data_IF_799867517060
#
_entry.id   IF_799867517060
#
_cell.length_a   1.000
_cell.length_b   1.000
_cell.length_c   1.000
_cell.angle_alpha   90.00
_cell.angle_beta   90.00
_cell.angle_gamma   90.00
#
_symmetry.space_group_name_H-M   'P 1'
#
loop_
_entity.id
_entity.type
_entity.pdbx_description
1 polymer ?
#
# COMPACT_ATOMS: atom_id res chain seq x y z
N UNK A 1 -24.55 8.94 -26.51
CA UNK A 1 -25.76 9.99 -26.14
C UNK A 1 -26.32 9.69 -24.89
N UNK A 2 -26.90 10.33 -23.92
CA UNK A 2 -27.49 9.95 -22.54
C UNK A 2 -29.06 9.63 -22.81
N UNK A 3 -29.29 8.52 -22.02
CA UNK A 3 -31.09 8.59 -21.86
C UNK A 3 -31.15 8.56 -20.45
N UNK A 4 -32.00 9.61 -20.01
CA UNK A 4 -32.59 9.51 -18.93
C UNK A 4 -34.09 9.10 -18.66
N UNK A 5 -34.14 8.42 -17.88
CA UNK A 5 -35.56 7.92 -17.35
C UNK A 5 -36.37 7.98 -15.85
N UNK A 6 -36.85 9.00 -15.16
CA UNK A 6 -37.20 8.74 -14.23
C UNK A 6 -38.44 8.70 -13.46
N UNK A 7 -38.80 7.87 -12.48
CA UNK A 7 -40.20 7.99 -11.26
C UNK A 7 -40.19 6.15 -10.69
N UNK A 8 -41.07 6.04 -9.56
CA UNK A 8 -41.15 6.87 -8.87
C UNK A 8 -42.46 6.34 -8.13
N UNK A 9 -42.54 6.46 -6.92
CA UNK A 9 -44.01 5.75 -5.98
C UNK A 9 -43.49 6.18 -4.59
N UNK A 10 -45.41 6.59 -4.12
CA UNK A 10 -45.33 7.39 -3.11
C UNK A 10 -45.80 7.09 -1.88
N UNK A 11 -46.02 6.80 -0.35
CA UNK A 11 -46.31 7.33 0.99
C UNK A 11 -47.45 6.59 1.16
N UNK A 12 -47.70 6.23 3.08
CA UNK A 12 -48.38 6.49 3.58
C UNK A 12 -47.75 6.15 5.03
N UNK A 13 -47.67 6.56 6.12
CA UNK A 13 -48.36 7.68 7.38
C UNK A 13 -49.33 6.53 7.77
N UNK A 14 -49.46 6.69 8.93
CA UNK A 14 -49.71 7.86 10.33
C UNK A 14 -49.85 6.83 11.77
N UNK A 15 -49.17 7.00 13.07
CA UNK A 15 -48.44 8.01 13.56
C UNK A 15 -48.31 7.84 15.44
N UNK A 16 -47.30 8.60 15.54
CA UNK A 16 -47.29 8.93 17.37
C UNK A 16 -47.21 7.50 18.78
N UNK A 17 -47.10 8.16 20.17
CA UNK A 17 -45.84 8.85 20.52
C UNK A 17 -45.88 8.82 22.36
N UNK A 18 -45.16 8.44 22.71
CA UNK A 18 -44.88 8.42 24.32
C UNK A 18 -45.72 7.93 25.30
N UNK A 19 -45.78 7.71 26.34
CA UNK A 19 -44.43 7.90 27.64
C UNK A 19 -44.89 7.11 28.86
N UNK A 20 -43.92 6.50 29.83
CA UNK A 20 -42.86 6.88 30.71
C UNK A 20 -43.87 7.83 31.62
N UNK A 21 -43.42 7.00 32.45
CA UNK A 21 -43.18 7.62 34.46
C UNK A 21 -42.85 6.92 34.96
N UNK A 22 -42.34 6.73 36.13
CA UNK A 22 -41.77 5.82 37.56
C UNK A 22 -42.67 6.31 39.14
N UNK A 23 -42.89 5.65 39.86
CA UNK A 23 -42.00 5.74 41.08
C UNK A 23 -41.74 4.60 41.70
N UNK A 24 -41.76 4.27 43.01
CA UNK A 24 -40.51 3.75 44.00
C UNK A 24 -41.09 3.31 45.11
N UNK A 25 -40.68 2.46 45.89
CA UNK A 25 -40.42 2.50 47.41
C UNK A 25 -41.13 2.04 48.15
N UNK A 26 -41.46 0.80 49.06
CA UNK A 26 -41.38 0.24 50.12
C UNK A 26 -40.50 -0.93 51.28
N UNK A 27 -39.80 -0.64 51.84
CA UNK A 27 -39.49 -1.96 52.38
C UNK A 27 -40.06 -2.31 53.92
N UNK A 28 -39.84 -3.53 54.09
CA UNK A 28 -40.59 -3.83 55.54
C UNK A 28 -39.25 -5.15 56.30
N UNK A 29 -39.36 -4.94 57.58
CA UNK A 29 -37.98 -5.62 58.14
C UNK A 29 -38.45 -6.56 59.65
N UNK A 30 -38.03 -7.55 59.55
CA UNK A 30 -38.10 -8.78 60.59
C UNK A 30 -37.26 -9.86 60.98
N UNK A 31 -36.17 -9.43 62.08
CA UNK A 31 -35.74 -10.37 62.90
C UNK A 31 -34.77 -11.44 62.48
N UNK A 32 -33.69 -11.38 63.15
CA UNK A 32 -32.68 -12.52 63.17
C UNK A 32 -33.36 -13.36 64.38
N UNK A 33 -32.98 -14.53 64.85
CA UNK A 33 -31.43 -15.22 65.32
C UNK A 33 -30.09 -14.95 64.88
N UNK A 34 -29.50 -15.10 66.22
CA UNK A 34 -28.10 -15.30 65.97
C UNK A 34 -27.66 -16.67 66.09
N UNK A 35 -26.18 -16.78 65.73
CA UNK A 35 -25.22 -18.27 66.08
C UNK A 35 -24.05 -17.59 65.75
N UNK A 36 -23.21 -17.67 66.99
CA UNK A 36 -22.15 -16.59 66.73
C UNK A 36 -20.79 -17.85 66.23
N UNK A 37 -20.54 -17.94 65.35
CA UNK A 37 -19.47 -18.45 65.12
C UNK A 37 -18.26 -16.90 64.64
N UNK A 38 -17.43 -16.73 66.01
CA UNK A 38 -16.32 -16.08 65.39
C UNK A 38 -15.33 -16.60 64.76
N UNK A 39 -15.11 -16.96 63.28
CA UNK A 39 -13.86 -17.31 62.51
C UNK A 39 -13.44 -15.72 62.27
N UNK A 40 -12.10 -15.28 62.65
CA UNK A 40 -11.80 -14.30 62.35
C UNK A 40 -11.13 -14.19 60.79
N UNK A 41 -12.05 -14.26 60.07
CA UNK A 41 -11.95 -14.09 58.49
C UNK A 41 -11.16 -13.01 58.24
N UNK A 42 -10.12 -12.80 57.63
CA UNK A 42 -9.76 -11.53 57.59
C UNK A 42 -10.59 -10.70 56.47
N UNK A 43 -11.20 -9.98 56.63
CA UNK A 43 -11.92 -8.97 55.71
C UNK A 43 -11.05 -8.15 54.66
N UNK A 44 -10.61 -9.24 53.52
CA UNK A 44 -9.06 -8.45 52.65
C UNK A 44 -10.06 -7.29 51.80
N UNK A 45 -9.87 -6.16 52.43
CA UNK A 45 -10.44 -4.52 51.80
C UNK A 45 -10.06 -4.67 50.76
N UNK A 46 -11.13 -4.21 49.59
CA UNK A 46 -10.37 -4.00 48.15
C UNK A 46 -10.98 -2.73 47.87
N UNK A 47 -9.63 -2.41 47.05
CA UNK A 47 -9.35 -0.85 46.53
C UNK A 47 -10.08 -1.07 44.91
N UNK A 48 -10.94 -0.40 45.31
CA UNK A 48 -11.48 -0.48 43.51
C UNK A 48 -10.48 0.29 42.10
N UNK A 49 -9.82 -0.84 41.36
CA UNK A 49 -8.60 -0.64 40.83
C UNK A 49 -9.19 -0.58 38.95
N UNK A 50 -8.81 0.49 38.66
CA UNK A 50 -8.44 0.46 37.08
C UNK A 50 -7.22 0.31 35.76
N UNK A 51 -7.50 -0.07 34.97
CA UNK A 51 -6.54 -0.21 33.91
C UNK A 51 -6.73 0.23 32.92
N UNK A 52 -5.91 1.09 31.98
CA UNK A 52 -6.46 1.24 30.63
C UNK A 52 -5.51 1.50 29.75
N UNK A 53 -5.25 1.70 28.63
CA UNK A 53 -4.31 1.40 27.27
C UNK A 53 -4.11 2.80 26.83
N UNK A 54 -2.90 3.12 26.42
CA UNK A 54 -3.16 4.14 25.16
C UNK A 54 -3.49 3.82 23.62
N UNK A 55 -4.15 2.45 23.45
CA UNK A 55 -4.33 2.28 22.50
C UNK A 55 -5.88 2.59 22.03
N UNK A 56 -6.16 2.56 20.91
CA UNK A 56 -7.79 2.94 20.79
C UNK A 56 -8.90 1.48 20.64
N UNK A 57 -9.28 1.48 21.33
CA UNK A 57 -10.40 0.49 21.56
C UNK A 57 -9.40 -0.99 22.30
N UNK A 58 -8.18 -0.66 22.47
CA UNK A 58 -7.31 -1.78 23.02
C UNK A 58 -6.51 -2.20 22.62
N UNK A 59 -6.92 -1.92 20.86
CA UNK A 59 -6.09 -2.36 19.42
C UNK A 59 -4.93 -1.86 19.17
N UNK A 60 -3.73 -2.61 18.89
CA UNK A 60 -2.49 -2.23 18.65
C UNK A 60 -1.85 -2.61 17.41
N UNK A 61 -1.19 -2.24 16.17
CA UNK A 61 -0.19 -2.88 15.20
C UNK A 61 0.73 -3.33 15.94
N UNK A 62 1.66 -3.98 15.08
CA UNK A 62 2.27 -5.19 15.40
C UNK A 62 4.11 -3.95 15.59
N UNK A 63 4.20 -3.61 16.97
CA UNK A 63 5.28 -3.06 16.95
C UNK A 63 4.86 -1.36 17.93
N UNK A 64 3.96 -1.45 17.98
CA UNK A 64 2.90 -0.24 18.41
C UNK A 64 4.11 0.08 19.94
N UNK A 65 4.06 1.15 20.56
CA UNK A 65 4.65 1.46 21.88
C UNK A 65 3.69 1.86 23.26
N UNK A 66 2.62 0.70 22.87
CA UNK A 66 1.43 1.18 24.07
C UNK A 66 1.86 1.30 25.56
N UNK A 67 1.43 2.06 25.93
CA UNK A 67 1.55 2.62 27.53
C UNK A 67 0.33 2.21 28.40
N UNK A 68 0.23 1.35 29.59
CA UNK A 68 -0.61 1.14 30.67
C UNK A 68 -0.69 1.96 31.81
N UNK A 69 -1.88 2.48 31.64
CA UNK A 69 -2.44 3.29 33.33
C UNK A 69 -2.91 2.78 34.47
N UNK A 70 -2.16 2.95 35.36
CA UNK A 70 -3.26 1.75 36.58
C UNK A 70 -4.06 3.49 37.21
N UNK A 71 -5.58 2.93 37.89
CA UNK A 71 -5.70 4.00 39.16
C UNK A 71 -6.26 3.22 39.97
N UNK A 72 -6.00 3.61 41.43
CA UNK A 72 -6.09 5.56 41.72
C UNK A 72 -4.82 5.30 41.55
N UNK A 73 -4.07 6.41 41.45
CA UNK A 73 -2.20 6.96 41.17
C UNK A 73 -1.96 7.24 42.65
N UNK A 74 -2.18 7.10 43.52
CA UNK A 74 -1.70 7.42 45.07
C UNK A 74 -1.22 6.07 45.83
N UNK A 75 -1.57 4.39 45.11
CA UNK A 75 -0.98 3.86 45.43
C UNK A 75 0.27 3.29 46.19
N UNK A 76 0.60 2.46 47.26
CA UNK A 76 1.43 2.64 47.77
C UNK A 76 3.07 1.94 46.78
N UNK A 77 2.44 0.86 46.23
CA UNK A 77 2.86 0.29 45.29
C UNK A 77 2.31 -0.71 44.22
N UNK A 78 2.63 -0.72 42.82
CA UNK A 78 1.68 -1.34 41.85
C UNK A 78 2.85 -2.44 41.07
N UNK A 79 2.25 -3.31 40.92
CA UNK A 79 2.91 -4.56 40.28
C UNK A 79 2.24 -4.88 38.83
N UNK A 80 2.75 -4.58 37.39
CA UNK A 80 2.25 -5.27 36.23
C UNK A 80 3.06 -6.55 35.59
N UNK A 81 1.69 -7.45 35.51
CA UNK A 81 2.09 -8.30 34.76
C UNK A 81 1.66 -8.92 33.31
N UNK A 82 2.39 -9.55 32.58
CA UNK A 82 1.57 -9.86 31.43
C UNK A 82 1.31 -11.25 31.20
N UNK A 83 0.11 -11.83 30.74
CA UNK A 83 -0.40 -13.16 30.86
C UNK A 83 0.17 -13.89 32.54
N UNK A 84 0.43 -13.14 33.57
CA UNK A 84 0.79 -13.63 34.93
C UNK A 84 2.02 -13.48 35.15
N UNK A 85 3.42 -13.07 34.56
CA UNK A 85 4.38 -12.92 34.48
C UNK A 85 5.06 -11.72 34.52
N UNK A 86 5.35 -11.24 35.89
CA UNK A 86 5.31 -10.09 36.32
C UNK A 86 6.59 -9.48 35.43
N UNK A 87 6.17 -8.38 35.32
CA UNK A 87 7.79 -7.08 34.52
C UNK A 87 8.19 -6.06 35.48
N UNK A 88 6.89 -5.56 35.67
CA UNK A 88 7.62 -4.08 36.39
C UNK A 88 6.81 -4.43 38.19
N UNK A 89 7.79 -3.70 39.10
CA UNK A 89 7.55 -3.16 40.30
C UNK A 89 7.39 -4.46 41.10
N UNK A 90 6.91 -4.35 42.53
CA UNK A 90 6.55 -3.49 43.36
C UNK A 90 6.82 -2.09 43.22
N UNK A 91 6.47 -1.16 42.32
CA UNK A 91 7.38 -0.02 42.38
C UNK A 91 5.90 1.60 42.72
N UNK A 92 6.17 2.59 43.25
CA UNK A 92 5.15 3.54 43.31
C UNK A 92 4.79 4.09 42.14
N UNK A 93 5.26 3.89 41.21
CA UNK A 93 4.97 4.32 39.27
C UNK A 93 3.35 3.59 38.93
N UNK A 94 2.08 4.15 38.77
CA UNK A 94 1.31 3.67 38.50
C UNK A 94 1.21 3.23 36.55
N UNK A 95 2.31 3.94 36.10
CA UNK A 95 2.58 3.66 34.40
C UNK A 95 3.28 2.60 34.25
N UNK A 96 2.84 1.43 32.86
CA UNK A 96 3.46 0.55 32.67
C UNK A 96 3.82 1.14 31.32
N UNK A 97 5.24 0.65 30.50
CA UNK A 97 5.36 0.18 29.47
C UNK A 97 6.26 -0.56 29.18
N UNK A 98 6.02 -1.55 28.33
CA UNK A 98 6.13 -2.37 28.18
C UNK A 98 7.79 -2.81 27.55
N UNK A 99 8.50 -3.50 28.03
CA UNK A 99 10.30 -3.23 27.42
C UNK A 99 10.42 -4.20 25.78
N UNK A 100 9.24 -5.50 25.37
CA UNK A 100 9.41 -6.12 24.73
C UNK A 100 7.43 -6.31 24.03
N UNK A 101 8.09 -6.58 22.89
CA UNK A 101 6.62 -7.19 22.19
C UNK A 101 5.12 -8.01 22.55
N UNK A 102 4.54 -6.99 22.43
CA UNK A 102 3.04 -7.49 22.77
C UNK A 102 2.15 -8.45 21.82
N UNK A 103 1.77 -9.66 22.09
CA UNK A 103 0.74 -10.49 21.12
C UNK A 103 -0.07 -10.20 21.65
N UNK A 104 -1.25 -10.74 20.38
CA UNK A 104 -2.56 -11.07 20.54
C UNK A 104 -3.13 -11.68 21.91
N UNK A 105 -4.10 -11.06 22.28
CA UNK A 105 -5.00 -11.26 23.79
C UNK A 105 -3.88 -11.71 24.81
N UNK A 106 -2.58 -10.77 24.82
CA UNK A 106 -1.99 -10.70 25.64
C UNK A 106 -3.06 -10.09 27.04
N UNK A 107 -2.77 -10.71 27.93
CA UNK A 107 -3.72 -9.80 29.44
C UNK A 107 -2.34 -9.22 30.83
N UNK A 108 -2.88 -8.23 30.29
CA UNK A 108 -2.17 -7.45 31.22
C UNK A 108 -3.15 -7.06 32.21
N UNK A 109 -2.05 -7.16 33.49
CA UNK A 109 -2.65 -7.18 35.12
C UNK A 109 -2.06 -6.45 35.53
N UNK A 110 -2.94 -5.49 36.49
CA UNK A 110 -2.00 -4.86 37.65
C UNK A 110 -2.51 -5.27 39.26
N UNK A 111 -1.51 -5.59 39.92
CA UNK A 111 -2.12 -5.45 41.44
C UNK A 111 -1.76 -4.54 42.17
N UNK A 112 -2.08 -3.36 42.64
CA UNK A 112 -1.89 -2.47 44.03
C UNK A 112 -1.85 -3.05 45.68
N UNK A 113 -1.73 -1.97 46.18
CA UNK A 113 -1.65 -2.08 47.43
C UNK A 113 -1.42 -0.88 48.02
N UNK A 114 -2.52 -0.54 48.92
CA UNK A 114 -3.00 0.90 49.87
C UNK A 114 -3.20 1.08 51.26
N UNK A 115 -2.64 0.94 51.96
CA UNK A 115 -3.07 1.58 53.64
C UNK A 115 -3.61 -0.09 53.91
N UNK A 116 -3.12 -0.89 53.18
CA UNK A 116 -2.76 -2.22 53.68
C UNK A 116 -4.30 -3.06 52.83
N UNK A 117 -5.29 -2.28 51.92
CA UNK A 117 -5.85 -3.13 51.52
C UNK A 117 -5.33 -3.37 49.74
N UNK A 118 -6.04 -4.04 49.37
CA UNK A 118 -5.46 -4.72 48.28
C UNK A 118 -6.34 -4.52 47.02
N UNK A 119 -5.82 -4.30 45.52
CA UNK A 119 -6.64 -4.03 44.33
C UNK A 119 -6.10 -5.13 43.15
N UNK A 120 -6.85 -5.00 42.13
CA UNK A 120 -6.23 -5.99 40.92
C UNK A 120 -7.09 -5.50 40.06
N UNK A 121 -6.74 -4.85 38.78
CA UNK A 121 -7.38 -4.65 37.56
C UNK A 121 -6.58 -5.26 36.51
N UNK A 122 -7.27 -6.03 35.43
CA UNK A 122 -6.85 -6.75 34.31
C UNK A 122 -8.01 -6.00 33.28
N UNK A 123 -6.59 -6.10 31.72
CA UNK A 123 -7.24 -5.76 30.54
C UNK A 123 -6.57 -6.64 29.54
N UNK A 124 -7.43 -7.01 28.55
CA UNK A 124 -6.89 -7.89 27.36
C UNK A 124 -6.54 -6.63 26.03
N UNK A 125 -5.28 -6.84 25.04
CA UNK A 125 -5.36 -6.38 24.33
C UNK A 125 -5.24 -7.28 23.06
N UNK A 126 -5.83 -6.47 21.95
CA UNK A 126 -5.97 -7.24 20.76
C UNK A 126 -4.65 -6.69 19.27
N UNK A 127 -4.12 -7.51 18.69
CA UNK A 127 -3.54 -6.84 18.02
C UNK A 127 -4.05 -7.36 16.43
N UNK A 128 -3.86 -5.83 15.69
CA UNK A 128 -4.63 -6.13 14.73
C UNK A 128 -3.03 -6.20 13.34
N UNK A 129 -3.65 -7.38 13.41
CA UNK A 129 -2.11 -8.07 12.65
C UNK A 129 -1.99 -8.32 11.39
N UNK A 130 -1.15 -8.05 10.21
CA UNK A 130 -1.28 -8.29 8.43
C UNK A 130 -0.05 -9.54 8.62
N UNK A 131 -0.31 -10.60 8.52
CA UNK A 131 0.79 -12.00 8.32
C UNK A 131 1.33 -11.93 7.39
N UNK A 132 1.15 -11.90 6.18
CA UNK A 132 1.58 -11.65 4.92
C UNK A 132 1.19 -10.47 3.96
N UNK A 133 1.75 -9.65 3.66
CA UNK A 133 1.42 -8.18 2.49
C UNK A 133 1.06 -9.21 1.07
N UNK A 134 1.52 -10.20 0.76
CA UNK A 134 1.79 -10.74 -0.53
C UNK A 134 2.84 -10.85 -1.29
N UNK A 135 3.22 -11.60 -2.39
CA UNK A 135 3.73 -10.92 -3.17
C UNK A 135 2.95 -10.18 -4.41
N UNK A 136 3.65 -9.40 -5.61
CA UNK A 136 2.82 -8.95 -6.40
C UNK A 136 4.03 -9.21 -7.86
N UNK A 137 3.40 -9.43 -8.69
CA UNK A 137 4.40 -10.19 -9.88
C UNK A 137 3.82 -8.94 -11.26
N UNK A 138 4.68 -9.20 -12.29
CA UNK A 138 4.19 -8.96 -13.79
C UNK A 138 3.73 -10.39 -14.20
N UNK A 139 2.34 -10.26 -14.51
CA UNK A 139 1.73 -11.86 -14.82
C UNK A 139 2.13 -12.54 -16.30
N UNK A 140 2.30 -11.40 -17.29
CA UNK A 140 3.40 -12.08 -18.41
C UNK A 140 4.66 -12.17 -18.18
N UNK A 141 5.07 -12.19 -16.99
CA UNK A 141 6.49 -12.64 -17.17
C UNK A 141 6.75 -13.68 -15.76
N UNK A 142 8.07 -13.30 -15.02
CA UNK A 142 8.25 -14.17 -14.02
C UNK A 142 8.51 -13.73 -12.61
N UNK A 143 7.52 -14.28 -11.57
CA UNK A 143 6.90 -14.19 -10.39
C UNK A 143 8.88 -13.61 -9.38
N UNK A 144 9.77 -13.86 -10.47
CA UNK A 144 11.44 -13.44 -9.53
C UNK A 144 11.80 -11.88 -10.17
N UNK A 145 10.88 -11.16 -11.07
CA UNK A 145 11.31 -10.38 -12.09
C UNK A 145 10.60 -8.73 -11.77
N UNK A 146 11.44 -8.40 -10.78
CA UNK A 146 10.88 -7.19 -10.07
C UNK A 146 11.13 -5.85 -11.05
N UNK A 147 11.96 -5.94 -12.31
CA UNK A 147 11.94 -4.39 -13.14
C UNK A 147 11.04 -5.41 -14.65
N UNK A 148 10.47 -4.54 -15.18
CA UNK A 148 10.36 -4.42 -16.38
C UNK A 148 10.34 -3.57 -16.98
N UNK A 149 11.19 -3.61 -18.34
CA UNK A 149 11.23 -2.26 -19.02
C UNK A 149 10.24 -2.89 -20.61
N UNK A 150 9.91 -1.22 -20.53
CA UNK A 150 8.72 -1.52 -22.41
C UNK A 150 8.99 0.00 -22.91
N UNK A 151 8.41 -0.72 -24.41
CA UNK A 151 8.65 0.52 -24.52
C UNK A 151 7.70 2.12 -24.72
N UNK A 152 7.79 3.51 -25.14
CA UNK A 152 7.16 4.65 -24.56
C UNK A 152 5.86 4.38 -25.70
N UNK A 153 4.36 4.96 -24.69
CA UNK A 153 3.54 4.59 -24.96
C UNK A 153 2.71 3.08 -25.57
N UNK A 154 3.59 2.08 -24.46
CA UNK A 154 2.78 0.90 -24.45
C UNK A 154 1.82 1.24 -23.29
N UNK A 155 0.68 0.04 -24.28
CA UNK A 155 -0.85 0.36 -23.56
C UNK A 155 -1.38 -0.52 -22.32
N UNK A 156 -0.74 -1.33 -21.54
CA UNK A 156 -0.69 -1.71 -20.07
C UNK A 156 -0.11 -2.58 -19.69
N UNK A 157 -0.11 -3.43 -18.50
CA UNK A 157 1.11 -3.76 -18.13
C UNK A 157 0.33 -4.35 -16.91
N UNK A 158 -0.09 -6.16 -17.02
CA UNK A 158 -0.89 -6.87 -15.89
C UNK A 158 0.07 -6.99 -14.57
N UNK A 159 -0.05 -6.84 -13.85
CA UNK A 159 0.67 -6.85 -11.89
C UNK A 159 -0.92 -7.44 -11.27
N UNK A 160 0.09 -9.11 -10.92
CA UNK A 160 -0.65 -9.87 -10.44
C UNK A 160 -0.74 -10.77 -8.86
N UNK A 161 -1.14 -11.16 -7.91
CA UNK A 161 -0.64 -11.04 -7.03
C UNK A 161 -0.44 -13.07 -7.22
N UNK A 162 1.28 -12.80 -6.64
CA UNK A 162 1.93 -14.41 -6.64
C UNK A 162 1.49 -14.94 -5.50
N UNK A 163 1.57 -14.38 -4.53
CA UNK A 163 0.64 -14.98 -3.24
C UNK A 163 -0.48 -14.07 -2.56
N UNK A 164 -1.15 -14.48 -2.51
CA UNK A 164 -2.33 -13.52 -1.68
C UNK A 164 -1.33 -12.77 -0.51
N UNK A 165 -2.05 -11.50 0.05
CA UNK A 165 -2.04 -11.65 1.76
C UNK A 165 -2.97 -12.31 2.51
N UNK A 166 -2.33 -12.45 3.55
CA UNK A 166 -2.94 -13.26 4.86
C UNK A 166 -3.26 -11.99 6.08
N UNK A 167 -4.33 -12.09 6.54
CA UNK A 167 -5.05 -11.29 7.74
C UNK A 167 -5.48 -11.90 8.86
N UNK A 168 -4.94 -11.87 10.33
CA UNK A 168 -5.11 -12.66 11.43
C UNK A 168 -5.39 -14.31 11.07
N UNK A 169 -4.76 -14.89 10.15
CA UNK A 169 -4.32 -16.43 9.82
C UNK A 169 -5.47 -16.66 8.34
N UNK A 170 -5.89 -15.28 7.59
CA UNK A 170 -7.02 -15.82 6.50
C UNK A 170 -6.54 -15.07 6.01
N UNK A 171 -6.48 -15.61 4.40
CA UNK A 171 -5.70 -15.53 3.05
C UNK A 171 -6.92 -14.11 2.48
N UNK A 172 -6.46 -13.10 2.17
CA UNK A 172 -7.56 -12.46 1.55
C UNK A 172 -8.26 -12.47 0.30
N UNK A 173 -9.43 -12.02 -0.20
CA UNK A 173 -10.10 -12.64 -1.18
C UNK A 173 -9.72 -11.95 -2.93
N UNK A 174 -9.95 -11.53 -3.68
CA UNK A 174 -9.82 -11.13 -5.02
C UNK A 174 -10.39 -9.40 -4.71
N UNK A 175 -11.34 -9.88 -4.19
CA UNK A 175 -12.60 -8.28 -4.16
C UNK A 175 -12.33 -7.68 -2.84
N UNK A 176 -11.51 -7.61 -1.86
CA UNK A 176 -10.88 -7.49 -0.55
C UNK A 176 -11.01 -6.03 -0.79
N UNK A 177 -11.63 -5.35 0.19
CA UNK A 177 -11.65 -4.05 0.30
C UNK A 177 -10.09 -3.59 1.16
N UNK A 178 -9.47 -4.22 1.76
CA UNK A 178 -7.84 -4.20 2.35
C UNK A 178 -6.96 -3.91 1.41
N UNK A 179 -7.17 -3.59 0.07
CA UNK A 179 -5.79 -3.67 -0.60
C UNK A 179 -6.12 -2.17 -0.98
N UNK A 180 -4.92 -1.56 -1.01
CA UNK A 180 -4.41 0.02 -1.69
C UNK A 180 -3.43 -0.29 -2.58
N UNK A 181 -3.72 0.08 -4.34
CA UNK A 181 -2.31 -0.12 -5.08
C UNK A 181 -1.84 1.82 -5.15
N UNK A 182 -0.19 1.62 -5.10
CA UNK A 182 0.88 2.63 -4.95
C UNK A 182 1.64 3.03 -5.71
N UNK A 183 1.43 4.46 -6.36
CA UNK A 183 2.37 4.65 -7.35
C UNK A 183 3.67 5.42 -6.60
N UNK A 184 4.73 5.31 -7.27
CA UNK A 184 5.92 5.91 -7.36
C UNK A 184 7.13 6.33 -8.42
N UNK A 185 7.29 7.42 -8.45
CA UNK A 185 8.26 8.03 -9.27
C UNK A 185 9.74 7.90 -8.91
N UNK A 186 10.02 7.37 -7.70
CA UNK A 186 11.41 7.28 -6.75
C UNK A 186 11.43 6.29 -6.06
N UNK A 187 10.69 5.33 -5.79
CA UNK A 187 10.57 4.30 -4.58
C UNK A 187 10.45 4.43 -3.49
N UNK A 188 10.21 5.98 -3.53
CA UNK A 188 10.72 6.40 -2.34
C UNK A 188 9.10 7.31 -1.27
N UNK A 189 8.64 7.82 -2.77
CA UNK A 189 7.71 8.64 -1.74
C UNK A 189 6.26 7.83 -2.29
N UNK A 190 5.60 7.68 -2.22
CA UNK A 190 4.43 6.81 -2.62
C UNK A 190 2.88 7.23 -2.65
N UNK A 191 2.41 7.35 -3.80
CA UNK A 191 1.27 8.06 -3.70
C UNK A 191 -0.20 6.74 -4.01
N UNK A 192 -1.23 7.23 -3.00
CA UNK A 192 -2.48 6.59 -3.43
C UNK A 192 -3.40 6.47 -4.54
N UNK A 193 -3.22 5.39 -5.47
CA UNK A 193 -4.34 5.12 -6.78
C UNK A 193 -5.84 5.20 -6.75
N UNK A 194 -6.20 6.16 -6.75
CA UNK A 194 -7.39 5.96 -6.29
C UNK A 194 -8.58 5.05 -6.95
N UNK A 195 -9.13 4.54 -6.29
CA UNK A 195 -9.97 3.30 -6.69
C UNK A 195 -9.41 2.52 -6.90
N UNK A 196 -7.99 1.99 -7.54
CA UNK A 196 -7.22 0.79 -7.09
C UNK A 196 -7.34 0.26 -6.39
N UNK A 197 -8.10 -0.75 -5.43
CA UNK A 197 -8.37 -1.51 -4.44
C UNK A 197 -8.45 -2.96 -4.54
N UNK A 198 -8.37 -3.28 -5.83
CA UNK A 198 -8.88 -4.97 -6.38
C UNK A 198 -7.31 -5.84 -6.02
N UNK A 199 -7.16 -6.83 -5.62
CA UNK A 199 -5.93 -7.64 -5.44
C UNK A 199 -4.77 -7.69 -6.71
N UNK A 200 -5.48 -6.95 -7.90
CA UNK A 200 -4.33 -7.18 -8.74
C UNK A 200 -4.73 -6.10 -9.52
N UNK A 201 -4.19 -5.34 -10.30
CA UNK A 201 -4.44 -4.09 -11.08
C UNK A 201 -3.29 -4.07 -12.41
N UNK A 202 -4.19 -3.78 -13.37
CA UNK A 202 -3.83 -3.68 -14.58
C UNK A 202 -3.46 -1.97 -14.84
N UNK A 203 -2.48 -1.02 -14.78
CA UNK A 203 -2.52 0.27 -14.81
C UNK A 203 -2.62 0.27 -16.08
N UNK A 204 -3.01 2.25 -16.83
CA UNK A 204 -3.18 2.44 -17.92
C UNK A 204 -1.56 3.09 -18.55
N UNK A 205 -1.35 2.84 -19.94
CA UNK A 205 0.13 2.78 -20.59
C UNK A 205 0.83 4.78 -20.04
N UNK A 206 2.05 4.33 -20.03
CA UNK A 206 2.81 5.02 -19.56
C UNK A 206 3.46 6.60 -19.82
N UNK A 207 4.29 6.93 -19.78
CA UNK A 207 5.42 8.22 -20.51
C UNK A 207 6.63 8.24 -19.98
N UNK A 208 6.39 7.98 -18.34
CA UNK A 208 7.73 8.03 -17.64
C UNK A 208 7.73 6.67 -16.66
N UNK A 209 9.05 6.49 -16.02
CA UNK A 209 9.31 5.14 -15.01
C UNK A 209 8.85 5.45 -13.94
N UNK A 210 7.68 4.44 -13.48
CA UNK A 210 7.21 4.26 -12.65
C UNK A 210 6.92 2.76 -11.57
N UNK A 211 7.16 3.11 -10.68
CA UNK A 211 7.15 1.87 -9.69
C UNK A 211 5.60 1.58 -8.95
N UNK A 212 5.26 0.44 -8.80
CA UNK A 212 3.94 -0.35 -8.17
C UNK A 212 4.06 -0.99 -7.11
N UNK A 213 3.84 -0.71 -5.81
CA UNK A 213 3.24 -1.38 -5.13
C UNK A 213 2.17 -1.39 -4.23
N UNK A 214 1.37 -2.82 -3.92
CA UNK A 214 0.40 -2.84 -3.20
C UNK A 214 0.58 -2.61 -1.31
N UNK A 215 -0.23 -1.78 -1.34
CA UNK A 215 -0.66 -1.56 0.81
C UNK A 215 -1.60 -2.25 0.89
N UNK A 216 -1.51 -3.03 2.23
CA UNK A 216 -2.48 -3.95 2.82
C UNK A 216 -2.80 -3.00 3.87
N UNK A 217 -4.11 -2.70 4.47
CA UNK A 217 -4.70 -1.60 5.14
C UNK A 217 -6.01 -2.39 6.02
N UNK A 218 -5.41 -2.73 7.11
CA UNK A 218 -6.60 -3.79 8.28
C UNK A 218 -7.11 -2.26 9.26
N UNK A 219 -8.24 -2.12 9.10
CA UNK A 219 -8.88 -1.46 10.20
C UNK A 219 -9.44 -2.37 11.55
N UNK A 220 -9.41 -2.10 12.57
CA UNK A 220 -10.01 -3.46 13.90
C UNK A 220 -10.06 -2.11 14.82
N UNK A 221 -11.47 -1.84 15.16
CA UNK A 221 -11.41 -1.19 16.39
C UNK A 221 -11.47 0.42 16.09
N UNK A 222 -10.98 1.11 15.04
CA UNK A 222 -10.31 2.06 14.97
C UNK A 222 -8.85 2.19 14.89
N UNK A 223 -8.25 1.43 15.06
CA UNK A 223 -6.34 0.93 14.54
C UNK A 223 -6.66 0.59 13.48
N UNK A 224 -5.60 1.76 12.46
CA UNK A 224 -5.30 1.45 11.42
C UNK A 224 -4.25 1.06 10.84
N UNK A 225 -3.76 -0.34 10.78
CA UNK A 225 -2.87 -0.69 10.78
C UNK A 225 -1.94 -1.02 8.89
N UNK A 226 -1.01 -1.11 8.45
CA UNK A 226 -0.55 -1.06 7.54
C UNK A 226 0.63 -1.93 6.92
N UNK A 227 0.80 -2.65 6.10
CA UNK A 227 1.81 -3.29 5.51
C UNK A 227 1.92 -3.69 3.81
N UNK A 228 3.12 -3.58 3.91
CA UNK A 228 3.53 -2.81 2.55
C UNK A 228 4.24 -4.24 1.12
N UNK A 229 3.47 -4.66 0.03
CA UNK A 229 4.42 -5.58 -0.66
C UNK A 229 5.47 -5.31 -1.33
N UNK A 230 6.42 -6.41 -1.97
CA UNK A 230 7.45 -6.02 -2.93
C UNK A 230 7.16 -4.85 -3.98
N UNK A 231 8.00 -4.42 -4.30
CA UNK A 231 7.75 -3.16 -5.55
C UNK A 231 8.47 -3.37 -6.54
N UNK A 232 7.28 -3.30 -7.58
CA UNK A 232 7.90 -3.86 -9.07
C UNK A 232 8.02 -2.42 -9.88
N UNK A 233 9.34 -1.76 -10.69
CA UNK A 233 9.69 -1.25 -11.65
C UNK A 233 9.06 -1.41 -12.54
N UNK A 234 8.29 -0.45 -13.47
CA UNK A 234 8.27 -0.11 -14.73
C UNK A 234 8.72 1.12 -15.21
N UNK A 235 10.14 0.36 -16.09
CA UNK A 235 10.49 1.62 -16.94
C UNK A 235 10.61 1.68 -18.31
N UNK A 236 10.03 2.92 -18.41
CA UNK A 236 10.18 3.21 -19.62
C UNK A 236 11.12 3.73 -20.48
N UNK A 237 11.35 2.84 -21.77
CA UNK A 237 12.19 3.77 -22.60
C UNK A 237 11.87 5.30 -23.76
N UNK A 238 12.85 5.55 -23.88
CA UNK A 238 12.81 6.88 -24.63
C UNK A 238 11.70 6.88 -25.88
N UNK A 239 11.09 7.97 -25.91
CA UNK A 239 10.63 7.86 -27.15
C UNK A 239 11.21 8.33 -28.41
N UNK A 240 10.89 7.62 -29.00
CA UNK A 240 12.08 7.35 -30.21
C UNK A 240 11.70 9.03 -31.36
N UNK A 241 12.23 9.93 -31.11
CA UNK A 241 12.68 11.20 -31.92
C UNK A 241 13.49 11.24 -33.11
N UNK A 242 12.95 11.19 -34.21
CA UNK A 242 13.54 10.86 -35.87
C UNK A 242 14.54 11.73 -36.32
N UNK A 243 14.70 12.67 -35.51
CA UNK A 243 16.04 13.96 -36.03
C UNK A 243 15.76 14.27 -37.45
N UNK A 244 16.63 15.37 -37.44
CA UNK A 244 17.01 16.28 -38.77
C UNK A 244 17.86 15.53 -39.62
N UNK A 245 17.58 14.89 -40.93
CA UNK A 245 18.47 15.13 -42.00
C UNK A 245 19.52 16.31 -42.29
N UNK A 246 21.06 16.14 -42.34
CA UNK A 246 22.10 16.87 -42.26
C UNK A 246 22.97 16.43 -43.53
N UNK A 247 23.45 17.29 -44.69
CA UNK A 247 22.53 18.11 -45.39
C UNK A 247 20.99 17.78 -45.55
N UNK A 248 20.31 18.38 -45.86
CA UNK A 248 18.72 18.67 -46.09
C UNK A 248 18.88 18.19 -47.65
N UNK A 249 19.62 19.01 -48.51
CA UNK A 249 19.68 19.17 -49.68
C UNK A 249 20.85 18.96 -50.56
N UNK A 250 21.12 18.06 -51.84
CA UNK A 250 23.14 18.14 -52.27
C UNK A 250 22.62 18.92 -53.78
N UNK A 251 23.74 19.09 -53.95
CA UNK A 251 23.58 19.21 -55.68
C UNK A 251 24.91 18.99 -56.08
N UNK A 252 24.68 18.03 -57.06
CA UNK A 252 25.65 17.04 -57.40
C UNK A 252 26.15 17.67 -59.32
N UNK A 253 26.99 17.00 -59.52
CA UNK A 253 27.60 17.56 -60.78
C UNK A 253 27.75 15.27 -61.03
N UNK A 254 27.69 15.70 -62.45
CA UNK A 254 28.25 14.22 -63.22
C UNK A 254 29.46 13.37 -62.52
N UNK A 255 29.35 12.45 -62.23
CA UNK A 255 30.03 11.91 -61.78
C UNK A 255 30.84 11.98 -60.35
N UNK A 256 30.05 13.42 -59.56
CA UNK A 256 30.46 13.55 -58.05
C UNK A 256 29.87 12.39 -57.38
N UNK A 257 30.55 12.15 -56.01
CA UNK A 257 30.10 11.21 -54.68
C UNK A 257 29.13 11.94 -54.03
N UNK A 258 28.06 11.60 -53.36
CA UNK A 258 27.19 12.23 -52.68
C UNK A 258 27.84 12.58 -50.93
N UNK A 259 27.77 14.05 -50.52
CA UNK A 259 28.67 13.97 -49.41
C UNK A 259 27.65 13.17 -47.70
N UNK A 260 28.18 13.08 -46.92
CA UNK A 260 27.68 11.73 -45.74
C UNK A 260 26.21 12.65 -45.21
N UNK A 261 25.45 11.65 -45.29
CA UNK A 261 23.74 12.37 -44.93
C UNK A 261 24.22 11.52 -43.03
N UNK A 262 23.63 11.92 -42.02
CA UNK A 262 23.42 12.38 -41.01
C UNK A 262 22.63 12.74 -40.47
N UNK A 263 21.93 11.76 -39.51
CA UNK A 263 20.75 12.06 -39.11
C UNK A 263 21.33 13.12 -37.27
N UNK A 264 20.64 14.39 -37.03
CA UNK A 264 21.07 14.97 -36.58
C UNK A 264 19.97 15.48 -35.11
N UNK A 265 20.13 15.68 -33.89
CA UNK A 265 18.79 15.86 -32.83
C UNK A 265 17.92 14.68 -32.50
N UNK A 266 18.45 13.25 -33.69
CA UNK A 266 17.82 12.20 -33.05
C UNK A 266 18.23 11.42 -32.03
N UNK A 267 17.32 10.58 -31.58
CA UNK A 267 17.77 9.64 -30.11
C UNK A 267 18.64 8.65 -30.21
N UNK A 268 19.49 8.86 -29.29
CA UNK A 268 20.48 7.97 -29.62
C UNK A 268 20.58 6.94 -28.06
N UNK A 269 21.18 5.72 -28.96
CA UNK A 269 20.62 4.69 -27.55
C UNK A 269 20.96 3.16 -27.53
N UNK A 270 21.96 2.64 -26.82
CA UNK A 270 22.31 0.88 -26.91
C UNK A 270 20.98 0.31 -27.77
N UNK A 271 19.61 0.03 -27.29
CA UNK A 271 19.03 -0.25 -28.26
C UNK A 271 18.33 0.04 -29.17
N UNK A 272 18.91 1.28 -30.38
CA UNK A 272 18.33 1.96 -30.93
C UNK A 272 19.55 1.72 -32.36
N UNK A 273 18.64 1.66 -33.40
CA UNK A 273 19.18 0.91 -34.63
C UNK A 273 18.53 1.91 -35.69
N UNK A 274 19.21 2.23 -36.40
CA UNK A 274 18.47 2.90 -37.85
C UNK A 274 18.67 2.05 -39.43
N UNK A 275 17.85 2.57 -40.42
CA UNK A 275 17.76 2.11 -41.53
C UNK A 275 17.83 3.46 -42.45
N UNK A 276 18.45 3.89 -43.44
CA UNK A 276 18.37 4.71 -44.45
C UNK A 276 17.78 4.02 -45.18
N UNK A 277 16.37 4.32 -46.16
CA UNK A 277 16.08 3.79 -47.20
C UNK A 277 15.76 5.62 -48.53
N UNK A 278 15.82 4.72 -49.66
CA UNK A 278 15.42 5.71 -50.89
C UNK A 278 14.23 5.77 -51.41
N UNK A 279 13.75 6.98 -52.12
CA UNK A 279 12.86 6.95 -53.28
C UNK A 279 13.52 7.92 -54.35
N UNK A 280 12.63 7.47 -55.59
CA UNK A 280 12.80 8.11 -56.29
C UNK A 280 11.83 8.82 -56.89
N UNK A 281 10.88 8.77 -56.30
CA UNK A 281 9.52 9.51 -56.91
C UNK A 281 8.83 10.34 -55.02
N UNK A 282 9.08 9.99 -54.10
CA UNK A 282 8.69 10.92 -52.75
C UNK A 282 7.46 9.77 -52.42
N UNK A 283 7.29 9.03 -52.94
CA UNK A 283 5.91 8.03 -52.13
C UNK A 283 6.31 6.50 -52.15
N UNK A 284 7.37 6.10 -53.18
CA UNK A 284 7.84 4.24 -52.68
C UNK A 284 9.13 4.81 -52.27
N UNK A 285 9.44 4.04 -50.56
CA UNK A 285 10.89 4.46 -50.05
C UNK A 285 11.02 2.56 -50.00
N UNK A 286 12.21 2.85 -50.24
CA UNK A 286 13.20 1.35 -50.23
C UNK A 286 14.24 1.21 -49.19
N UNK A 287 14.11 0.15 -48.50
CA UNK A 287 15.36 -0.08 -47.78
C UNK A 287 17.36 0.00 -48.08
N UNK A 288 17.50 0.65 -48.10
CA UNK A 288 19.33 0.30 -48.47
C UNK A 288 19.86 -0.92 -47.49
N UNK A 289 20.17 -1.49 -48.45
CA UNK A 289 20.82 -2.57 -47.69
C UNK A 289 22.20 -3.25 -47.03
N UNK A 290 23.03 -2.24 -46.74
CA UNK A 290 24.70 -1.82 -47.29
C UNK A 290 24.84 -0.89 -46.31
N UNK A 291 25.36 -0.61 -45.73
CA UNK A 291 26.61 0.17 -44.45
C UNK A 291 25.08 1.50 -44.29
N UNK A 292 23.97 1.03 -44.40
CA UNK A 292 23.02 1.80 -43.81
C UNK A 292 21.77 1.59 -42.71
N UNK A 293 23.07 1.43 -41.25
CA UNK A 293 22.25 1.07 -40.03
C UNK A 293 22.47 1.74 -38.72
N UNK A 294 23.34 3.35 -39.28
CA UNK A 294 23.91 4.07 -38.60
C UNK A 294 23.34 5.61 -38.30
N UNK A 295 23.36 6.46 -37.96
CA UNK A 295 23.21 7.73 -37.67
C UNK A 295 23.94 8.44 -38.92
N UNK A 296 24.93 8.07 -39.49
CA UNK A 296 25.01 8.85 -40.47
C UNK A 296 25.24 7.40 -42.03
N UNK A 297 25.16 7.56 -43.12
CA UNK A 297 24.90 7.15 -44.21
C UNK A 297 26.32 7.97 -45.45
N UNK A 298 26.31 7.11 -46.19
CA UNK A 298 27.21 8.21 -47.25
C UNK A 298 26.35 7.27 -48.60
N UNK A 299 25.47 7.95 -49.66
CA UNK A 299 25.46 7.89 -50.94
C UNK A 299 26.53 7.46 -51.65
N UNK A 300 26.55 6.77 -52.70
CA UNK A 300 26.95 6.55 -53.75
C UNK A 300 26.99 7.00 -54.65
N UNK A 301 27.73 7.20 -55.73
CA UNK A 301 27.66 8.09 -57.08
C UNK A 301 26.42 8.25 -57.61
N UNK A 302 25.18 9.23 -57.29
CA UNK A 302 24.03 8.99 -58.21
C UNK A 302 23.86 9.52 -59.79
N UNK A 303 22.95 9.30 -60.53
CA UNK A 303 23.21 9.78 -61.86
C UNK A 303 21.61 10.23 -62.48
N UNK A 304 20.85 10.31 -61.28
CA UNK A 304 18.82 10.86 -61.18
C UNK A 304 19.20 11.45 -59.53
N UNK A 305 18.14 12.25 -59.89
CA UNK A 305 17.10 12.65 -58.25
C UNK A 305 16.71 11.71 -57.55
N UNK A 306 17.32 11.62 -56.53
CA UNK A 306 17.14 10.62 -54.99
C UNK A 306 16.33 11.24 -53.96
N UNK A 307 15.48 10.37 -53.21
CA UNK A 307 15.32 11.25 -52.03
C UNK A 307 15.63 9.97 -50.62
N UNK A 308 16.58 10.30 -49.97
CA UNK A 308 16.61 9.67 -48.66
C UNK A 308 16.11 9.61 -47.07
N UNK A 309 16.13 9.02 -46.58
CA UNK A 309 15.08 9.33 -45.57
C UNK A 309 15.48 8.19 -44.30
N UNK A 310 15.76 8.48 -43.03
CA UNK A 310 16.43 7.35 -41.74
C UNK A 310 14.99 7.04 -41.66
N UNK A 311 14.66 5.45 -40.75
CA UNK A 311 13.73 4.91 -40.13
C UNK A 311 14.47 4.35 -39.09
N UNK A 312 14.11 5.42 -37.35
CA UNK A 312 14.32 4.84 -36.38
C UNK A 312 13.55 3.57 -35.35
N UNK A 313 14.41 2.39 -35.19
CA UNK A 313 13.58 1.09 -34.69
C UNK A 313 14.14 0.75 -33.10
N UNK A 314 13.97 0.35 -31.93
CA UNK A 314 13.99 -0.20 -30.66
C UNK A 314 14.07 -1.15 -31.18
N UNK A 315 15.24 -2.19 -30.86
CA UNK A 315 15.23 -3.65 -30.62
C UNK A 315 14.51 -4.28 -29.74
N UNK A 316 13.72 -3.88 -28.71
CA UNK A 316 13.28 -4.45 -27.88
C UNK A 316 12.21 -5.65 -28.61
N UNK A 317 12.19 -6.81 -27.77
CA UNK A 317 11.40 -8.23 -28.10
C UNK A 317 10.47 -8.26 -26.93
#
# INVERSE_FOLDING_TARGET
MPHIVKKSYLTYCLAFCLAISLLSISADYTSLPESYNNSTGDLVATVTTTLSSSATGDTFCPGDAITFTALPDDAESYSFYINGVLKQGPYVNNIFLPSGILFDQDKITVNLQKTGDTGTASLGIQENRIDDPGKIYFKDHSDTLDQLTVCYGFNSVNIESYRSAEVNGTLLALTDNRYQWMSSTNNNTWTAIIGANQRNYNPPGFTATTYFRRDIINDLNGTVCRSESNALKVEIEVELEGGDISPAEQTLCEGEVSDELKVENGVTGKTVTYQWQRSYDNNVFTDILINANSMSYQPGTVNETIIERSGIFSMLR
#
